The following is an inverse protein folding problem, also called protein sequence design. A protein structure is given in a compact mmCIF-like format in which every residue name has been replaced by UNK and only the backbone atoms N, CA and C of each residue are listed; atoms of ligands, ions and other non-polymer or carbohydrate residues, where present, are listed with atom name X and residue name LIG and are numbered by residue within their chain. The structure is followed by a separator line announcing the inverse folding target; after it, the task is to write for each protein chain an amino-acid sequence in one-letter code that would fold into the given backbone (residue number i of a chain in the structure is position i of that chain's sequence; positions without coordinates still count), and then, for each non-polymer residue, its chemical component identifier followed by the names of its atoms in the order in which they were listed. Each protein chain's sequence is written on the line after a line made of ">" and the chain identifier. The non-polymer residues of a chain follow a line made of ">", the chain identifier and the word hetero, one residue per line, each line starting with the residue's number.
data_IF_864793330451
#
_entry.id   IF_864793330451
#
_cell.length_a   1.000
_cell.length_b   1.000
_cell.length_c   1.000
_cell.angle_alpha   90.00
_cell.angle_beta   90.00
_cell.angle_gamma   90.00
#
_symmetry.space_group_name_H-M   'P 1'
#
loop_
_entity.id
_entity.type
_entity.pdbx_description
1 polymer ?
#
# COMPACT_ATOMS: atom_id res chain seq x y z
N UNK A 1 -13.24 -14.16 -8.43
CA UNK A 1 -13.08 -12.78 -8.79
C UNK A 1 -13.14 -11.58 -7.87
N UNK A 2 -13.09 -11.78 -6.66
CA UNK A 2 -13.64 -10.41 -5.93
C UNK A 2 -14.94 -9.96 -6.06
N UNK A 3 -15.71 -10.31 -6.80
CA UNK A 3 -16.87 -9.78 -7.11
C UNK A 3 -18.09 -9.93 -6.12
N UNK A 4 -18.79 -9.06 -5.51
CA UNK A 4 -19.71 -9.05 -5.38
C UNK A 4 -21.05 -10.01 -5.82
N UNK A 5 -21.71 -10.87 -4.85
CA UNK A 5 -22.89 -12.12 -6.05
C UNK A 5 -23.87 -11.67 -4.65
N UNK A 6 -25.22 -12.29 -4.96
CA UNK A 6 -26.34 -12.06 -4.15
C UNK A 6 -27.17 -13.82 -4.61
N UNK A 7 -27.60 -14.37 -3.27
CA UNK A 7 -28.89 -15.05 -3.27
C UNK A 7 -30.14 -14.41 -3.52
N UNK A 8 -30.93 -15.06 -4.14
CA UNK A 8 -32.29 -14.83 -4.19
C UNK A 8 -32.73 -14.78 -2.72
N UNK A 9 -33.85 -13.78 -2.17
CA UNK A 9 -34.57 -13.77 -0.94
C UNK A 9 -35.25 -15.19 -0.65
N UNK A 10 -34.66 -15.32 0.80
CA UNK A 10 -35.12 -16.77 1.18
C UNK A 10 -34.81 -17.88 0.69
N UNK A 11 -33.32 -17.96 -0.13
CA UNK A 11 -32.58 -19.24 -0.70
C UNK A 11 -31.97 -19.82 0.75
N UNK A 12 -32.16 -20.71 0.94
CA UNK A 12 -32.02 -21.93 2.20
C UNK A 12 -29.68 -21.50 2.20
N UNK A 13 -29.38 -21.41 1.20
CA UNK A 13 -27.81 -21.50 1.25
C UNK A 13 -27.26 -20.06 1.98
N UNK A 14 -28.45 -19.16 2.04
CA UNK A 14 -28.01 -17.80 2.90
C UNK A 14 -27.72 -17.85 4.37
N UNK A 15 -27.90 -19.09 5.01
CA UNK A 15 -27.35 -19.77 5.91
C UNK A 15 -26.04 -20.45 6.34
N UNK A 16 -25.59 -20.96 5.15
CA UNK A 16 -24.24 -21.05 4.49
C UNK A 16 -23.37 -20.05 4.55
N UNK A 17 -22.02 -20.34 5.25
CA UNK A 17 -20.75 -19.82 5.52
C UNK A 17 -20.04 -19.65 3.85
N UNK A 18 -19.78 -20.71 3.22
CA UNK A 18 -19.20 -20.99 2.11
C UNK A 18 -20.18 -21.71 0.95
N UNK A 19 -20.26 -21.26 -0.60
CA UNK A 19 -20.63 -21.75 -1.48
C UNK A 19 -20.16 -22.19 -2.46
N UNK A 20 -20.04 -22.73 -3.49
CA UNK A 20 -19.87 -22.74 -4.85
C UNK A 20 -20.80 -22.53 -5.74
N UNK A 21 -20.85 -21.32 -6.80
CA UNK A 21 -21.40 -20.66 -7.32
C UNK A 21 -21.07 -21.12 -9.01
N UNK A 22 -22.09 -21.53 -9.22
CA UNK A 22 -21.63 -22.32 -10.75
C UNK A 22 -22.40 -21.15 -12.27
N UNK A 23 -23.28 -20.22 -11.79
CA UNK A 23 -24.11 -19.79 -12.72
C UNK A 23 -24.07 -18.60 -11.65
N UNK A 24 -24.32 -17.43 -12.42
CA UNK A 24 -24.25 -16.11 -12.08
C UNK A 24 -24.85 -15.04 -13.18
N UNK A 25 -25.89 -14.09 -12.89
CA UNK A 25 -25.74 -12.74 -13.90
C UNK A 25 -24.50 -11.88 -13.56
N UNK A 26 -23.63 -12.12 -14.76
CA UNK A 26 -22.57 -11.15 -15.02
C UNK A 26 -22.46 -9.90 -15.17
N UNK A 27 -24.06 -8.75 -14.73
CA UNK A 27 -24.73 -7.34 -15.08
C UNK A 27 -23.57 -6.20 -14.59
N UNK A 28 -23.46 -5.15 -14.29
CA UNK A 28 -22.28 -3.97 -14.00
C UNK A 28 -22.24 -4.25 -12.86
N UNK A 29 -23.35 -4.60 -11.65
CA UNK A 29 -23.32 -4.29 -10.07
C UNK A 29 -23.01 -5.78 -9.53
N UNK A 30 -23.89 -6.37 -8.58
CA UNK A 30 -24.01 -7.28 -7.62
C UNK A 30 -24.17 -8.90 -8.47
N UNK A 31 -23.60 -9.47 -8.74
CA UNK A 31 -24.22 -10.74 -9.57
C UNK A 31 -25.40 -11.31 -8.66
N UNK A 32 -26.52 -11.36 -9.30
CA UNK A 32 -27.58 -12.57 -8.87
C UNK A 32 -26.95 -13.94 -9.36
N UNK A 33 -27.05 -14.93 -8.21
CA UNK A 33 -26.65 -16.30 -8.11
C UNK A 33 -28.22 -16.86 -8.67
N UNK A 34 -27.68 -18.19 -9.82
CA UNK A 34 -28.90 -18.53 -10.03
C UNK A 34 -28.93 -20.39 -9.53
N UNK A 35 -27.46 -20.57 -9.57
CA UNK A 35 -27.06 -21.70 -9.37
C UNK A 35 -25.71 -22.13 -8.21
N UNK A 36 -25.95 -22.45 -7.62
CA UNK A 36 -24.82 -22.51 -6.32
C UNK A 36 -25.24 -23.72 -5.17
N UNK A 37 -24.14 -24.38 -5.06
CA UNK A 37 -24.23 -25.57 -4.02
C UNK A 37 -23.40 -25.14 -2.81
N UNK A 38 -23.66 -25.73 -1.25
CA UNK A 38 -22.99 -25.46 -0.39
C UNK A 38 -21.39 -26.48 -0.53
N UNK A 39 -20.38 -25.43 0.36
CA UNK A 39 -19.28 -25.83 0.05
C UNK A 39 -18.85 -25.67 1.35
N UNK A 40 -17.68 -26.91 1.51
CA UNK A 40 -16.54 -27.16 2.57
C UNK A 40 -15.48 -26.46 2.52
N UNK A 41 -15.38 -25.56 3.24
CA UNK A 41 -14.42 -24.56 3.37
C UNK A 41 -12.88 -25.90 3.26
N UNK A 42 -12.99 -27.18 3.91
CA UNK A 42 -11.66 -28.18 3.92
C UNK A 42 -11.49 -28.71 2.41
N UNK A 43 -12.82 -28.80 1.66
CA UNK A 43 -12.39 -28.99 0.13
C UNK A 43 -11.57 -27.96 -0.82
N UNK A 44 -11.52 -26.51 -0.07
CA UNK A 44 -10.34 -25.92 -0.65
C UNK A 44 -9.44 -25.80 -0.31
N UNK A 45 -8.80 -26.42 1.06
CA UNK A 45 -7.59 -26.62 1.39
C UNK A 45 -6.61 -27.32 0.42
N UNK A 46 -6.74 -27.54 -0.39
CA UNK A 46 -5.64 -28.42 -1.60
C UNK A 46 -5.36 -27.47 -2.48
N UNK A 47 -6.49 -26.35 -2.77
CA UNK A 47 -6.34 -25.51 -3.27
C UNK A 47 -6.09 -24.29 -3.18
N UNK A 48 -5.85 -24.30 -1.92
CA UNK A 48 -5.25 -22.70 -1.25
C UNK A 48 -3.60 -22.76 -1.20
N UNK A 49 -3.40 -21.05 -1.57
CA UNK A 49 -2.30 -20.76 -1.06
C UNK A 49 -2.01 -19.76 -0.51
N UNK A 50 -0.36 -20.22 0.17
CA UNK A 50 -0.09 -19.02 1.26
C UNK A 50 0.31 -18.01 0.76
N UNK A 51 0.11 -16.84 1.28
CA UNK A 51 0.74 -15.65 0.62
C UNK A 51 1.28 -15.08 1.72
N UNK A 52 2.21 -14.10 1.28
CA UNK A 52 2.27 -12.79 1.96
C UNK A 52 1.94 -11.35 1.89
N UNK A 53 1.06 -10.82 2.71
CA UNK A 53 0.57 -9.61 2.33
C UNK A 53 0.95 -8.26 3.19
N UNK A 54 0.94 -7.21 3.18
CA UNK A 54 0.85 -5.93 3.76
C UNK A 54 0.02 -4.98 3.57
N UNK A 55 -0.26 -4.65 4.47
CA UNK A 55 -1.57 -3.56 4.21
C UNK A 55 -1.31 -2.33 5.43
N UNK A 56 -1.94 -1.08 5.47
CA UNK A 56 -1.47 0.14 5.60
C UNK A 56 -2.70 -0.24 6.99
N UNK A 57 -2.46 -0.25 8.41
CA UNK A 57 -3.33 -0.30 8.90
C UNK A 57 -3.76 1.33 9.48
N UNK A 58 -5.10 1.79 9.45
CA UNK A 58 -5.24 3.64 9.59
C UNK A 58 -5.26 3.84 10.96
N UNK A 59 -6.15 3.25 11.98
CA UNK A 59 -6.05 3.01 12.91
C UNK A 59 -4.74 3.08 13.62
N UNK A 60 -3.78 2.36 13.49
CA UNK A 60 -2.34 2.35 14.36
C UNK A 60 -1.50 2.57 13.21
N UNK A 61 -1.60 3.67 12.16
CA UNK A 61 -0.68 4.46 11.32
C UNK A 61 0.47 3.38 11.30
N UNK A 62 0.52 2.12 10.86
CA UNK A 62 1.04 1.25 10.43
C UNK A 62 1.53 0.27 9.84
N UNK A 63 2.19 -0.50 9.18
CA UNK A 63 2.03 -1.67 8.39
C UNK A 63 1.47 -2.82 9.38
N UNK A 64 0.62 -3.56 8.55
CA UNK A 64 0.83 -4.62 8.97
C UNK A 64 1.12 -6.06 8.37
N UNK A 65 1.79 -6.81 8.58
CA UNK A 65 2.31 -7.92 7.46
C UNK A 65 1.02 -9.36 7.99
N UNK A 66 0.80 -9.97 7.04
CA UNK A 66 -0.35 -11.13 7.08
C UNK A 66 0.19 -12.36 6.32
N UNK A 67 -0.19 -13.53 7.30
CA UNK A 67 0.47 -14.54 5.97
C UNK A 67 -1.63 -14.80 5.55
N UNK A 68 -1.46 -14.88 4.71
CA UNK A 68 -2.88 -15.25 4.52
C UNK A 68 -3.05 -16.48 3.69
N UNK A 69 -3.81 -17.59 4.06
CA UNK A 69 -4.06 -18.87 3.21
C UNK A 69 -5.37 -18.10 2.07
N UNK A 70 -5.23 -18.21 0.67
CA UNK A 70 -6.00 -17.81 0.00
C UNK A 70 -6.95 -18.81 -1.29
N UNK A 71 -7.65 -18.33 -1.92
CA UNK A 71 -8.23 -19.73 -3.11
C UNK A 71 -8.88 -18.12 -4.10
N UNK A 72 -8.01 -18.25 -4.80
CA UNK A 72 -8.19 -17.04 -5.96
C UNK A 72 -8.02 -15.69 -5.16
N UNK A 73 -8.64 -14.95 -5.15
CA UNK A 73 -9.11 -13.53 -4.23
C UNK A 73 -9.70 -13.60 -2.88
N UNK A 74 -10.58 -15.22 -2.36
CA UNK A 74 -10.89 -15.38 -1.19
C UNK A 74 -9.90 -15.40 -0.77
N UNK A 75 -9.91 -15.08 0.76
CA UNK A 75 -9.18 -15.18 2.39
C UNK A 75 -9.62 -15.98 2.98
N UNK A 76 -9.37 -17.60 3.46
CA UNK A 76 -9.82 -18.63 4.14
C UNK A 76 -9.49 -18.33 6.00
N UNK A 77 -7.83 -17.91 5.90
CA UNK A 77 -7.38 -17.54 7.49
C UNK A 77 -6.23 -16.38 6.97
N UNK A 78 -6.55 -15.72 8.13
CA UNK A 78 -5.09 -14.57 7.46
C UNK A 78 -4.52 -14.58 9.59
N UNK A 79 -3.06 -14.83 9.19
CA UNK A 79 -2.40 -14.82 10.54
C UNK A 79 -1.13 -13.70 10.59
N UNK A 80 -1.19 -12.91 11.98
CA UNK A 80 -0.02 -11.80 11.61
C UNK A 80 1.66 -12.62 11.20
N UNK A 81 2.34 -11.53 11.17
CA UNK A 81 3.71 -12.50 10.35
C UNK A 81 4.32 -10.62 11.25
N UNK A 82 5.73 -11.04 11.27
CA UNK A 82 6.60 -10.07 11.82
C UNK A 82 7.11 -9.36 10.54
N UNK A 83 7.28 -8.11 10.92
CA UNK A 83 7.47 -7.19 9.43
C UNK A 83 9.20 -7.77 9.29
N UNK A 84 9.20 -8.25 7.66
CA UNK A 84 10.35 -8.78 7.45
C UNK A 84 11.53 -7.58 7.47
N UNK A 85 11.57 -6.35 7.19
CA UNK A 85 12.71 -5.37 7.13
C UNK A 85 13.59 -5.31 6.17
N UNK A 86 13.13 -5.67 4.80
CA UNK A 86 13.52 -6.05 3.24
C UNK A 86 13.00 -4.82 2.60
N UNK A 87 13.40 -5.56 1.60
CA UNK A 87 13.28 -4.11 0.35
C UNK A 87 11.77 -3.77 -0.31
N UNK A 88 11.06 -5.03 0.27
CA UNK A 88 9.59 -5.00 -0.24
C UNK A 88 8.75 -4.13 0.97
N UNK A 89 8.72 -4.04 1.91
CA UNK A 89 8.38 -3.10 3.22
C UNK A 89 8.82 -1.87 2.83
N UNK A 90 10.47 -1.51 2.44
CA UNK A 90 10.50 0.01 2.17
C UNK A 90 9.77 0.27 0.78
N UNK A 91 9.51 -0.24 0.04
CA UNK A 91 8.58 -0.25 -1.23
C UNK A 91 7.23 0.00 -1.17
N UNK A 92 6.86 -0.83 -0.37
CA UNK A 92 5.62 -0.54 0.17
C UNK A 92 5.16 0.74 1.20
N UNK A 93 6.14 1.36 1.83
CA UNK A 93 6.52 2.32 2.59
C UNK A 93 6.19 3.37 1.60
N UNK A 94 7.20 3.62 0.45
CA UNK A 94 7.38 4.66 -0.66
C UNK A 94 5.82 4.56 -1.50
N UNK A 95 5.14 3.50 -1.07
CA UNK A 95 4.15 3.34 -2.50
C UNK A 95 2.94 4.49 -1.61
N UNK A 96 2.92 4.67 -0.21
CA UNK A 96 1.80 5.27 0.45
C UNK A 96 2.58 6.45 0.78
N UNK A 97 3.79 6.74 0.85
CA UNK A 97 4.38 8.35 0.22
C UNK A 97 4.10 8.75 -0.69
N UNK A 98 3.46 7.91 -1.48
CA UNK A 98 3.69 8.17 -3.13
C UNK A 98 1.76 8.49 -3.44
N UNK A 99 1.30 8.29 -2.25
CA UNK A 99 -0.39 7.82 -2.63
C UNK A 99 -0.77 9.14 -1.73
N UNK A 100 0.01 9.46 -0.62
CA UNK A 100 -0.50 10.12 0.69
C UNK A 100 0.22 11.59 0.74
N UNK A 101 1.49 11.83 -0.22
CA UNK A 101 2.21 12.84 0.13
C UNK A 101 3.24 13.17 1.25
N UNK A 102 4.03 14.45 0.53
CA UNK A 102 5.23 14.40 1.64
C UNK A 102 4.67 14.91 3.02
N UNK A 103 3.79 16.08 2.71
CA UNK A 103 3.49 16.74 4.34
C UNK A 103 2.88 15.34 5.20
N UNK A 104 2.59 14.37 4.25
CA UNK A 104 1.76 13.45 5.54
C UNK A 104 3.16 12.44 6.32
N UNK A 105 4.12 12.55 5.74
CA UNK A 105 5.37 11.69 5.90
C UNK A 105 6.26 12.45 7.19
N UNK A 106 5.84 13.70 6.93
CA UNK A 106 6.21 14.41 8.05
C UNK A 106 7.28 15.91 7.25
N UNK A 107 7.43 15.99 6.03
CA UNK A 107 7.84 16.96 5.20
C UNK A 107 7.04 18.44 5.69
N UNK A 108 7.73 19.07 6.46
CA UNK A 108 7.38 20.42 7.08
C UNK A 108 7.72 21.47 6.83
N UNK A 109 7.69 22.84 6.94
CA UNK A 109 7.60 24.48 6.88
C UNK A 109 9.41 24.50 6.71
N UNK A 110 10.17 23.86 7.22
CA UNK A 110 11.20 24.21 6.76
C UNK A 110 11.87 23.52 5.63
N UNK A 111 11.32 22.47 5.45
CA UNK A 111 11.80 21.80 4.05
C UNK A 111 10.73 22.04 2.79
N UNK A 112 9.90 22.98 3.07
CA UNK A 112 9.17 23.61 2.20
C UNK A 112 9.87 24.88 1.80
N UNK A 113 10.42 25.49 3.03
CA UNK A 113 11.32 26.92 2.63
C UNK A 113 12.43 26.42 1.97
N UNK A 114 13.19 25.13 2.05
CA UNK A 114 14.76 24.25 1.61
C UNK A 114 13.92 24.19 0.08
N UNK A 115 12.87 23.60 -0.29
CA UNK A 115 12.08 23.57 -2.00
C UNK A 115 12.45 24.64 -2.36
N UNK A 116 11.66 25.90 -2.02
CA UNK A 116 11.36 27.14 -2.52
C UNK A 116 12.58 27.64 -2.88
N UNK A 117 13.83 27.39 -2.07
CA UNK A 117 14.79 28.57 -2.16
C UNK A 117 15.95 27.57 -3.15
N UNK A 118 15.43 26.13 -3.47
CA UNK A 118 16.74 25.54 -4.41
C UNK A 118 15.81 25.61 -5.90
N UNK A 119 14.21 25.46 -5.71
CA UNK A 119 13.33 26.35 -7.13
C UNK A 119 13.84 27.36 -7.40
N UNK A 120 13.87 28.49 -6.62
CA UNK A 120 14.16 29.99 -7.20
C UNK A 120 15.45 29.42 -7.45
N UNK A 121 16.65 28.83 -7.06
CA UNK A 121 17.72 29.31 -7.55
C UNK A 121 17.99 28.10 -8.84
N UNK A 122 17.35 27.12 -9.01
CA UNK A 122 17.13 26.68 -10.18
C UNK A 122 16.62 27.57 -11.38
N UNK A 123 15.57 28.76 -11.28
CA UNK A 123 15.36 29.47 -11.87
C UNK A 123 16.00 31.00 -12.35
N UNK A 124 16.93 31.58 -11.21
CA UNK A 124 17.89 32.81 -11.26
C UNK A 124 19.19 32.07 -12.12
N UNK A 125 19.62 31.18 -12.22
CA UNK A 125 21.08 29.98 -12.56
C UNK A 125 20.41 29.15 -13.65
N UNK A 126 20.02 29.32 -14.73
CA UNK A 126 19.86 27.92 -14.92
C UNK A 126 21.01 27.84 -15.96
N UNK A 127 21.83 28.18 -15.71
CA UNK A 127 23.54 27.68 -15.88
C UNK A 127 24.10 26.68 -15.02
N UNK A 128 23.50 26.52 -14.15
CA UNK A 128 24.26 25.69 -12.85
C UNK A 128 23.08 24.47 -12.90
N UNK A 129 23.58 23.53 -12.33
CA UNK A 129 23.08 22.08 -12.09
C UNK A 129 21.65 21.76 -11.16
N UNK A 130 21.38 22.55 -10.81
CA UNK A 130 20.10 23.14 -9.70
C UNK A 130 19.09 21.55 -9.93
N UNK A 131 18.93 20.66 -8.69
CA UNK A 131 17.72 19.77 -9.30
C UNK A 131 16.40 20.12 -9.02
N UNK A 132 15.87 19.33 -10.43
CA UNK A 132 14.55 20.04 -9.37
C UNK A 132 13.68 19.49 -8.23
N UNK A 133 13.32 19.79 -7.33
CA UNK A 133 13.34 19.49 -6.56
C UNK A 133 11.42 19.52 -6.37
N UNK A 134 10.77 20.12 -7.22
CA UNK A 134 9.24 19.46 -6.86
C UNK A 134 8.21 19.06 -6.06
N UNK A 135 7.10 19.09 -5.40
CA UNK A 135 7.01 17.06 -4.73
C UNK A 135 6.28 16.70 -5.89
N UNK A 136 5.90 17.17 -6.74
CA UNK A 136 6.01 15.92 -7.60
C UNK A 136 7.22 15.16 -8.51
N UNK A 137 8.26 15.92 -8.64
CA UNK A 137 9.54 14.84 -8.81
C UNK A 137 9.94 14.37 -7.49
N UNK A 138 9.84 14.90 -6.39
CA UNK A 138 10.51 14.63 -5.03
C UNK A 138 10.03 12.73 -4.92
N UNK A 139 8.22 13.01 -5.24
CA UNK A 139 7.56 11.76 -4.96
C UNK A 139 8.02 10.73 -5.75
N UNK A 140 8.54 11.09 -7.08
CA UNK A 140 8.55 10.43 -8.44
C UNK A 140 9.90 9.36 -8.22
N UNK A 141 10.55 10.17 -7.55
CA UNK A 141 12.44 9.79 -7.28
C UNK A 141 12.71 9.37 -6.19
N UNK A 142 11.24 9.34 -4.88
CA UNK A 142 11.62 8.55 -3.19
C UNK A 142 12.49 7.49 -3.90
N UNK A 143 12.17 6.61 -4.24
CA UNK A 143 13.17 5.62 -4.34
C UNK A 143 14.58 5.37 -3.95
N UNK A 144 15.02 7.08 -4.76
CA UNK A 144 16.45 7.13 -4.61
C UNK A 144 16.81 8.11 -3.18
N UNK A 145 16.35 8.48 -3.23
CA UNK A 145 17.04 9.72 -2.25
C UNK A 145 16.28 9.31 -0.50
N UNK A 146 14.96 8.60 -0.59
CA UNK A 146 14.01 8.47 0.93
C UNK A 146 14.38 7.07 1.08
N UNK A 147 14.71 5.77 0.17
CA UNK A 147 14.55 4.31 0.50
C UNK A 147 15.54 4.32 1.51
N UNK A 148 16.80 4.75 1.15
CA UNK A 148 18.13 4.33 2.55
C UNK A 148 17.55 4.62 3.66
N UNK A 149 16.94 5.57 3.88
CA UNK A 149 16.23 5.86 5.44
C UNK A 149 14.73 5.47 6.12
N UNK A 150 14.57 4.37 4.81
CA UNK A 150 12.89 3.81 5.33
C UNK A 150 13.18 2.48 6.02
N UNK A 151 14.54 1.86 6.12
CA UNK A 151 14.71 0.51 6.33
C UNK A 151 14.99 0.34 7.74
N UNK A 152 14.09 -0.97 8.23
CA UNK A 152 13.28 -1.18 9.53
C UNK A 152 11.89 -0.31 9.75
N UNK A 153 11.84 1.15 9.07
CA UNK A 153 10.70 1.51 9.68
C UNK A 153 8.89 1.28 9.66
N UNK A 154 8.34 0.78 9.96
CA UNK A 154 6.82 0.74 10.18
C UNK A 154 5.57 1.75 10.32
N UNK A 155 5.89 2.64 10.90
CA UNK A 155 4.79 3.25 11.43
C UNK A 155 5.38 4.72 10.56
N UNK A 156 3.70 5.65 10.99
CA UNK A 156 3.61 6.99 10.33
C UNK A 156 4.74 7.85 11.43
N UNK A 157 4.54 7.47 12.39
CA UNK A 157 5.26 8.24 13.73
C UNK A 157 6.82 8.41 13.28
N UNK A 158 7.09 7.04 12.95
CA UNK A 158 8.54 7.16 12.50
C UNK A 158 9.62 7.60 11.45
N UNK A 159 8.15 7.96 10.43
CA UNK A 159 8.92 8.47 9.45
C UNK A 159 8.47 10.18 9.49
N UNK A 160 7.55 10.42 10.97
CA UNK A 160 7.83 11.90 11.28
C UNK A 160 8.82 12.13 11.95
N UNK A 161 9.61 11.37 12.50
CA UNK A 161 11.29 11.45 13.32
C UNK A 161 11.71 11.49 12.65
N UNK A 162 12.29 11.32 11.29
CA UNK A 162 13.15 11.47 10.27
C UNK A 162 13.74 12.71 10.46
N UNK A 163 15.14 12.85 10.40
CA UNK A 163 15.53 14.41 10.22
C UNK A 163 15.69 14.66 8.65
N UNK A 164 14.14 15.31 8.46
CA UNK A 164 14.14 15.38 7.07
C UNK A 164 14.90 16.69 6.47
N UNK A 165 15.64 17.44 6.89
CA UNK A 165 16.64 18.17 6.64
C UNK A 165 17.86 17.47 6.37
N UNK A 166 18.49 16.40 7.02
CA UNK A 166 19.47 15.16 6.12
C UNK A 166 18.72 14.60 5.04
N UNK A 167 17.89 14.19 5.12
CA UNK A 167 17.14 13.52 3.67
C UNK A 167 17.16 14.39 2.41
N UNK A 168 16.48 15.33 2.65
CA UNK A 168 16.59 16.65 1.82
C UNK A 168 17.94 16.78 1.26
N UNK A 169 18.70 17.44 1.75
CA UNK A 169 19.81 17.41 1.13
C UNK A 169 21.03 16.24 0.34
N UNK A 170 20.44 14.95 0.81
CA UNK A 170 20.79 14.24 -0.34
C UNK A 170 20.03 14.16 -1.78
N UNK A 171 19.30 15.18 -1.83
CA UNK A 171 19.06 15.43 -3.10
C UNK A 171 19.77 16.33 -3.99
N UNK A 172 20.29 16.80 -3.26
CA UNK A 172 21.55 17.94 -4.03
C UNK A 172 22.87 16.98 -4.17
N UNK A 173 22.73 17.22 -5.78
CA UNK A 173 24.43 16.72 -6.32
C UNK A 173 25.60 17.08 -6.03
N UNK A 174 25.77 17.66 -4.43
CA UNK A 174 26.85 17.95 -4.29
C UNK A 174 26.67 18.26 -2.31
N UNK A 175 27.46 17.74 -1.62
CA UNK A 175 27.55 18.02 -0.27
C UNK A 175 27.50 18.94 0.43
#
# INVERSE_FOLDING_TARGET
>A
NGRMARLPKGDELATESWIAVAELDGGGGEGRIFLAAPLDERDLADQAERQIAMRWNEQREAIDVVEELRVGQLSLQTRPKPLPGDDDQVNFLLSIVRERGLAWAGWADEQNEWQARVLSLRQWRPDEPWPDVSEAQLLATAGQWLAPFLQGLSKRSELQKLNWTEVAMTVLPWP
#
